data_IF_064298354469
#
_entry.id   IF_064298354469
#
_cell.length_a   1.000
_cell.length_b   1.000
_cell.length_c   1.000
_cell.angle_alpha   90.00
_cell.angle_beta   90.00
_cell.angle_gamma   90.00
#
_symmetry.space_group_name_H-M   'P 1'
#
loop_
_entity.id
_entity.type
_entity.pdbx_description
1 polymer ?
#
# COMPACT_ATOMS: atom_id res chain seq x y z
N UNK A 1 -19.14 23.62 -38.50
CA UNK A 1 -19.78 22.39 -37.59
C UNK A 1 -18.50 22.43 -36.47
N UNK A 2 -17.93 23.71 -35.87
CA UNK A 2 -16.98 23.29 -34.50
C UNK A 2 -17.45 22.25 -33.37
N UNK A 3 -16.92 21.02 -33.75
CA UNK A 3 -17.04 19.80 -32.73
C UNK A 3 -16.72 20.71 -31.39
N UNK A 4 -17.55 20.82 -30.41
CA UNK A 4 -17.37 21.46 -29.26
C UNK A 4 -17.05 20.30 -28.24
N UNK A 5 -15.62 20.21 -28.25
CA UNK A 5 -14.88 19.27 -27.56
C UNK A 5 -16.06 19.45 -26.61
N UNK A 6 -15.94 17.77 -26.16
CA UNK A 6 -17.45 17.97 -24.42
C UNK A 6 -16.75 18.34 -23.64
N UNK A 7 -17.09 18.91 -22.96
CA UNK A 7 -16.29 19.56 -21.64
C UNK A 7 -16.39 18.04 -20.50
N UNK A 8 -15.08 17.31 -20.56
CA UNK A 8 -15.06 16.49 -19.51
C UNK A 8 -14.94 17.04 -18.40
N UNK A 9 -15.31 16.25 -17.06
CA UNK A 9 -15.13 16.89 -15.80
C UNK A 9 -14.57 15.53 -15.09
N UNK A 10 -13.38 15.56 -14.22
CA UNK A 10 -13.24 14.50 -13.19
C UNK A 10 -13.54 14.60 -12.58
N UNK A 11 -14.44 13.08 -12.30
CA UNK A 11 -15.06 12.71 -11.56
C UNK A 11 -14.71 13.04 -9.72
N UNK A 12 -13.18 12.26 -9.42
CA UNK A 12 -13.00 13.08 -7.99
C UNK A 12 -13.20 14.39 -7.75
N UNK A 13 -13.28 15.63 -8.51
CA UNK A 13 -13.91 16.82 -8.32
C UNK A 13 -15.31 17.14 -7.98
N UNK A 14 -15.89 15.79 -8.53
CA UNK A 14 -17.51 15.86 -8.14
C UNK A 14 -17.63 15.46 -6.86
N UNK A 15 -16.90 14.23 -6.48
CA UNK A 15 -17.13 13.84 -5.46
C UNK A 15 -16.59 14.59 -4.04
N UNK A 16 -15.46 15.27 -4.73
CA UNK A 16 -14.97 16.66 -3.42
C UNK A 16 -15.72 17.62 -3.41
N UNK A 17 -16.80 17.69 -4.02
CA UNK A 17 -17.89 18.69 -4.12
C UNK A 17 -18.93 18.23 -3.77
N UNK A 18 -19.65 17.12 -3.67
CA UNK A 18 -20.83 16.66 -3.48
C UNK A 18 -21.02 15.44 -2.11
N UNK A 19 -19.56 14.75 -1.74
CA UNK A 19 -19.80 14.05 -0.50
C UNK A 19 -19.55 14.39 0.76
N UNK A 20 -19.31 16.07 0.65
CA UNK A 20 -19.51 16.67 1.88
C UNK A 20 -20.41 16.90 2.59
N UNK A 21 -21.97 17.03 2.03
CA UNK A 21 -23.47 16.48 2.42
C UNK A 21 -23.76 15.44 2.58
N UNK A 22 -23.50 14.54 2.29
CA UNK A 22 -23.64 13.12 2.92
C UNK A 22 -23.12 13.05 4.00
N UNK A 23 -22.10 13.37 4.09
CA UNK A 23 -21.12 13.27 5.53
C UNK A 23 -21.56 13.55 6.41
N UNK A 24 -22.13 15.07 6.32
CA UNK A 24 -22.67 15.68 7.88
C UNK A 24 -24.29 15.46 7.81
N UNK A 25 -25.02 14.81 6.74
CA UNK A 25 -26.10 14.22 7.02
C UNK A 25 -26.09 12.76 7.69
N UNK A 26 -24.68 12.34 8.38
CA UNK A 26 -24.99 11.27 9.27
C UNK A 26 -23.85 11.54 10.35
N UNK A 27 -23.42 12.88 10.91
CA UNK A 27 -23.03 13.40 12.09
C UNK A 27 -21.50 13.88 11.68
N UNK A 28 -20.95 13.97 10.92
CA UNK A 28 -19.71 14.06 10.32
C UNK A 28 -19.63 15.49 10.31
N UNK A 29 -18.50 16.41 11.31
CA UNK A 29 -18.23 18.04 11.31
C UNK A 29 -17.93 18.39 9.71
N UNK A 30 -18.85 19.23 9.52
CA UNK A 30 -18.66 20.34 8.40
C UNK A 30 -17.05 20.58 7.51
N UNK A 31 -16.59 20.66 8.60
CA UNK A 31 -14.89 21.00 8.43
C UNK A 31 -14.30 19.43 7.62
N UNK A 32 -14.19 18.88 8.38
CA UNK A 32 -14.10 17.23 8.65
C UNK A 32 -14.65 16.49 7.51
N UNK A 33 -16.08 16.37 6.93
CA UNK A 33 -16.03 16.11 5.72
C UNK A 33 -15.95 17.25 4.88
N UNK A 34 -15.54 18.01 4.50
CA UNK A 34 -14.93 18.82 3.65
C UNK A 34 -13.43 17.98 3.38
N UNK A 35 -12.90 17.65 3.94
CA UNK A 35 -11.64 17.32 4.25
C UNK A 35 -11.88 15.75 3.87
N UNK A 36 -12.48 14.61 4.16
CA UNK A 36 -12.57 13.63 3.70
C UNK A 36 -12.76 13.71 2.44
N UNK A 37 -13.85 14.23 1.93
CA UNK A 37 -14.15 14.62 0.54
C UNK A 37 -12.96 15.05 -0.34
N UNK A 38 -11.98 15.95 0.14
CA UNK A 38 -11.13 16.17 -0.70
C UNK A 38 -10.05 14.83 -0.47
N UNK A 39 -9.92 14.46 0.30
CA UNK A 39 -8.63 13.24 0.82
C UNK A 39 -9.50 11.89 -0.66
N UNK A 40 -10.68 11.72 -0.49
CA UNK A 40 -11.62 10.58 -1.34
C UNK A 40 -11.40 11.38 -2.85
N UNK A 41 -11.73 12.84 -3.18
CA UNK A 41 -11.78 13.07 -4.64
C UNK A 41 -10.22 13.29 -5.36
N UNK A 42 -9.44 13.18 -4.47
CA UNK A 42 -7.62 13.14 -4.37
C UNK A 42 -7.23 11.95 -5.34
N UNK A 43 -8.17 11.43 -4.95
CA UNK A 43 -7.17 9.67 -5.28
C UNK A 43 -6.65 9.20 -6.89
N UNK A 44 -7.05 10.75 -8.01
CA UNK A 44 -6.39 10.05 -9.05
C UNK A 44 -4.74 10.89 -9.30
N UNK A 45 -4.59 11.37 -7.97
CA UNK A 45 -2.82 11.89 -8.08
C UNK A 45 -3.02 13.15 -7.42
N UNK A 46 -3.94 14.33 -7.32
CA UNK A 46 -3.82 15.27 -6.65
C UNK A 46 -4.89 15.74 -6.06
N UNK A 47 -4.92 16.48 -4.77
CA UNK A 47 -5.69 17.29 -3.90
C UNK A 47 -6.44 17.99 -5.08
N UNK A 48 -7.65 17.93 -4.77
CA UNK A 48 -8.65 19.14 -5.42
C UNK A 48 -8.42 20.52 -4.60
N UNK A 49 -7.91 21.73 -5.46
CA UNK A 49 -8.23 23.06 -4.13
C UNK A 49 -9.52 23.47 -4.17
N UNK A 50 -9.76 24.26 -3.25
CA UNK A 50 -11.24 24.98 -2.85
C UNK A 50 -11.62 25.79 -3.90
N UNK A 51 -10.63 26.48 -5.14
CA UNK A 51 -10.82 26.81 -6.31
C UNK A 51 -11.08 25.81 -7.97
N UNK A 52 -10.53 24.47 -7.33
CA UNK A 52 -10.91 23.65 -8.42
C UNK A 52 -12.80 23.31 -7.92
N UNK A 53 -13.06 23.38 -7.18
CA UNK A 53 -14.47 22.46 -7.01
C UNK A 53 -15.65 23.93 -6.81
N UNK A 54 -15.05 24.95 -7.07
CA UNK A 54 -15.67 26.11 -7.19
C UNK A 54 -16.68 26.07 -7.88
N UNK A 55 -18.17 26.78 -7.68
CA UNK A 55 -19.46 27.03 -8.74
C UNK A 55 -19.19 27.55 -10.08
N UNK A 56 -17.60 28.80 -10.43
CA UNK A 56 -17.26 29.15 -11.24
C UNK A 56 -16.30 28.23 -12.18
N UNK A 57 -15.90 27.20 -11.97
CA UNK A 57 -14.48 26.00 -12.65
C UNK A 57 -15.64 24.91 -12.60
N UNK A 58 -16.69 24.58 -11.93
CA UNK A 58 -17.35 23.10 -12.04
C UNK A 58 -18.60 22.95 -12.49
N UNK A 59 -18.86 22.42 -13.75
CA UNK A 59 -20.43 22.76 -14.63
C UNK A 59 -20.82 22.21 -13.68
N UNK A 60 -22.46 22.62 -13.16
CA UNK A 60 -23.19 21.73 -12.10
C UNK A 60 -23.96 21.11 -13.01
N UNK A 61 -23.98 21.70 -14.42
CA UNK A 61 -24.97 20.58 -15.51
C UNK A 61 -24.00 19.21 -15.34
N UNK A 62 -23.29 19.29 -16.12
CA UNK A 62 -22.73 18.19 -16.20
C UNK A 62 -21.96 17.55 -14.92
N UNK A 63 -21.63 18.17 -13.20
CA UNK A 63 -21.63 17.47 -12.52
C UNK A 63 -22.69 16.76 -11.53
N UNK A 64 -24.13 17.31 -12.29
CA UNK A 64 -24.94 16.79 -11.26
C UNK A 64 -25.55 16.94 -10.50
N UNK A 65 -25.16 18.23 -9.95
CA UNK A 65 -25.53 18.84 -8.40
C UNK A 65 -26.26 20.50 -9.13
N UNK A 66 -27.54 20.14 -8.88
CA UNK A 66 -28.19 21.95 -9.19
C UNK A 66 -29.66 21.76 -9.16
N UNK A 67 -30.35 22.47 -9.49
CA UNK A 67 -31.90 22.35 -8.54
C UNK A 67 -32.66 22.05 -9.98
N UNK A 68 -32.19 21.85 -10.78
CA UNK A 68 -32.86 21.37 -12.27
C UNK A 68 -32.54 19.67 -12.85
N UNK A 69 -31.67 19.06 -11.77
CA UNK A 69 -31.31 18.11 -12.16
C UNK A 69 -31.49 17.07 -10.43
N UNK A 70 -31.99 17.32 -9.43
CA UNK A 70 -31.67 16.98 -8.24
C UNK A 70 -32.08 15.35 -8.34
N UNK A 71 -32.90 15.17 -8.62
CA UNK A 71 -34.22 13.56 -7.91
C UNK A 71 -33.55 12.61 -8.66
N UNK A 72 -33.25 12.40 -9.61
CA UNK A 72 -32.33 11.29 -9.99
C UNK A 72 -30.71 10.92 -9.48
N UNK A 73 -30.23 11.84 -9.75
CA UNK A 73 -28.25 11.43 -9.10
C UNK A 73 -28.18 11.56 -7.74
N UNK A 74 -29.04 12.57 -6.90
CA UNK A 74 -29.49 12.49 -5.64
C UNK A 74 -29.72 11.38 -5.11
N UNK A 75 -30.95 10.61 -5.57
CA UNK A 75 -31.52 9.57 -5.34
C UNK A 75 -30.43 8.72 -5.12
N UNK A 76 -30.39 8.04 -6.08
CA UNK A 76 -28.94 7.26 -6.43
C UNK A 76 -27.70 7.17 -5.96
N UNK A 77 -27.31 8.15 -5.58
CA UNK A 77 -26.04 8.50 -4.70
C UNK A 77 -26.32 8.02 -3.38
N UNK A 78 -27.35 8.59 -2.53
CA UNK A 78 -27.88 8.63 -1.23
C UNK A 78 -28.26 7.01 -1.42
N UNK A 79 -29.06 6.70 -2.13
CA UNK A 79 -28.92 5.00 -2.17
C UNK A 79 -27.87 4.36 -2.51
N UNK A 80 -26.96 4.63 -2.82
CA UNK A 80 -25.27 4.14 -2.93
C UNK A 80 -24.79 4.08 -1.50
N UNK A 81 -24.73 5.70 -1.27
CA UNK A 81 -24.16 5.96 0.31
C UNK A 81 -24.72 4.92 1.32
N UNK A 82 -26.13 5.13 1.45
CA UNK A 82 -26.84 4.52 2.68
C UNK A 82 -26.70 2.69 2.49
N UNK A 83 -26.38 2.11 1.14
CA UNK A 83 -26.07 -0.04 0.81
C UNK A 83 -24.37 0.47 1.33
N UNK A 84 -23.58 1.64 1.10
CA UNK A 84 -22.28 1.42 1.46
C UNK A 84 -22.02 1.14 2.99
N UNK A 85 -22.92 2.51 3.86
CA UNK A 85 -22.92 2.66 5.19
C UNK A 85 -23.64 1.16 6.08
N UNK A 86 -23.97 0.62 5.22
CA UNK A 86 -24.90 -0.43 5.88
C UNK A 86 -23.85 -1.65 5.82
N UNK A 87 -23.30 -1.78 4.55
CA UNK A 87 -22.09 -2.99 4.70
C UNK A 87 -20.76 -2.86 5.46
N UNK A 88 -20.63 -1.39 5.04
CA UNK A 88 -19.45 -1.18 6.55
C UNK A 88 -19.90 -1.28 7.57
N UNK A 89 -21.19 -1.19 7.95
CA UNK A 89 -21.62 -1.13 9.52
C UNK A 89 -21.30 0.14 9.75
N UNK A 90 -20.72 1.06 9.75
CA UNK A 90 -20.68 2.18 10.26
C UNK A 90 -21.62 2.90 11.45
N UNK A 91 -21.59 3.43 13.13
CA UNK A 91 -22.29 3.62 13.09
C UNK A 91 -22.16 5.04 13.47
N UNK A 92 -23.23 5.93 14.39
CA UNK A 92 -22.86 7.56 14.53
C UNK A 92 -21.53 7.29 15.66
N UNK A 93 -21.22 6.47 16.44
CA UNK A 93 -20.27 6.28 17.57
C UNK A 93 -18.95 6.51 16.49
N UNK A 94 -19.22 5.64 15.28
CA UNK A 94 -17.93 5.24 14.91
C UNK A 94 -17.13 6.56 14.13
N UNK A 95 -17.71 7.57 13.89
CA UNK A 95 -17.71 8.69 13.44
C UNK A 95 -16.12 9.28 13.55
N UNK A 96 -15.16 9.46 12.98
CA UNK A 96 -14.07 10.46 13.75
C UNK A 96 -14.31 11.97 13.62
N UNK A 97 -13.71 12.11 14.56
CA UNK A 97 -14.23 13.67 15.36
C UNK A 97 -12.83 14.51 15.02
N UNK A 98 -11.77 14.41 14.02
CA UNK A 98 -10.35 14.69 13.79
C UNK A 98 -9.96 13.78 12.28
N UNK A 99 -8.98 14.64 11.92
CA UNK A 99 -8.61 14.07 10.75
C UNK A 99 -6.77 14.67 10.50
N UNK A 100 -6.26 14.79 10.75
CA UNK A 100 -4.94 15.40 10.90
C UNK A 100 -3.86 15.06 9.57
N UNK A 101 -2.98 16.20 8.96
CA UNK A 101 -2.25 15.66 8.19
C UNK A 101 -1.83 14.61 7.64
N UNK A 102 -1.59 14.15 8.67
CA UNK A 102 -0.46 12.79 8.43
C UNK A 102 -1.60 11.64 8.37
N UNK A 103 -2.67 11.42 8.81
CA UNK A 103 -3.93 10.98 8.61
C UNK A 103 -4.37 10.71 6.98
N UNK A 104 -4.69 11.91 6.66
CA UNK A 104 -5.17 13.08 5.76
C UNK A 104 -4.47 12.00 4.32
N UNK A 105 -2.80 11.85 4.02
CA UNK A 105 -1.95 11.06 3.13
C UNK A 105 -2.02 9.66 3.53
N UNK A 106 -2.43 9.27 4.66
CA UNK A 106 -2.57 7.50 4.67
C UNK A 106 -3.48 7.29 4.23
N UNK A 107 -4.86 8.16 4.03
CA UNK A 107 -6.19 7.71 4.01
C UNK A 107 -6.36 8.07 2.25
N UNK A 108 -5.68 8.94 1.88
CA UNK A 108 -5.30 9.23 0.28
C UNK A 108 -4.70 8.16 -0.09
N UNK A 109 -3.55 7.50 0.14
CA UNK A 109 -3.07 6.95 -0.02
C UNK A 109 -3.59 5.37 -0.34
N UNK A 110 -4.51 4.86 1.14
CA UNK A 110 -5.23 3.43 1.09
C UNK A 110 -6.10 3.27 0.18
N UNK A 111 -7.65 5.28 -0.24
CA UNK A 111 -8.18 5.12 -1.21
C UNK A 111 -7.84 5.07 -2.11
N UNK A 112 -6.76 5.29 -3.01
CA UNK A 112 -6.04 5.34 -3.97
C UNK A 112 -5.69 4.00 -4.25
N UNK A 113 -5.08 3.11 -3.58
CA UNK A 113 -4.63 1.73 -3.91
C UNK A 113 -6.09 0.77 -3.49
N UNK A 114 -6.90 0.91 -2.72
CA UNK A 114 -8.12 0.23 -2.84
C UNK A 114 -8.63 0.28 -4.01
N UNK A 115 -8.86 1.67 -5.19
CA UNK A 115 -9.51 2.12 -6.23
C UNK A 115 -8.28 1.19 -7.33
N UNK A 116 -7.08 1.32 -7.23
CA UNK A 116 -6.16 0.18 -8.28
C UNK A 116 -6.41 -1.07 -7.97
N UNK A 117 -6.27 -1.73 -6.59
CA UNK A 117 -6.99 -3.06 -6.69
C UNK A 117 -8.18 -3.76 -7.04
N UNK A 118 -9.48 -2.91 -6.55
CA UNK A 118 -10.82 -3.05 -7.36
C UNK A 118 -11.02 -2.47 -8.26
N UNK A 119 -9.75 -2.01 -9.26
CA UNK A 119 -10.29 -2.17 -10.51
C UNK A 119 -9.87 -2.64 -11.58
N UNK A 120 -9.53 -3.97 -11.41
CA UNK A 120 -9.03 -5.33 -11.96
C UNK A 120 -10.25 -5.98 -12.19
N UNK A 121 -10.45 -5.96 -13.74
CA UNK A 121 -11.73 -6.99 -13.60
C UNK A 121 -11.46 -8.51 -13.86
N UNK A 122 -10.45 -8.82 -13.76
CA UNK A 122 -10.16 -10.38 -13.86
C UNK A 122 -10.92 -11.37 -12.72
N UNK A 123 -11.78 -12.04 -13.31
CA UNK A 123 -12.08 -12.89 -12.43
C UNK A 123 -11.74 -13.80 -11.19
N UNK A 124 -10.71 -14.17 -11.91
CA UNK A 124 -9.23 -14.83 -10.65
C UNK A 124 -8.83 -14.17 -9.97
N UNK A 125 -8.22 -12.95 -10.25
CA UNK A 125 -7.26 -12.40 -9.82
C UNK A 125 -7.70 -10.72 -9.46
N UNK A 126 -9.28 -10.18 -9.39
CA UNK A 126 -10.09 -9.20 -9.42
C UNK A 126 -11.54 -8.88 -8.94
N UNK A 127 -12.00 -8.07 -9.36
CA UNK A 127 -13.44 -7.62 -9.49
C UNK A 127 -14.28 -8.16 -10.60
N UNK A 128 -14.66 -9.08 -11.30
CA UNK A 128 -15.21 -9.15 -11.99
C UNK A 128 -16.44 -7.99 -12.64
N UNK A 129 -16.60 -7.51 -13.66
CA UNK A 129 -17.71 -6.98 -14.05
C UNK A 129 -19.15 -7.46 -13.52
N UNK A 130 -20.44 -7.20 -12.99
CA UNK A 130 -21.93 -7.68 -12.78
C UNK A 130 -22.81 -7.12 -14.09
N UNK A 131 -23.37 -7.82 -13.99
CA UNK A 131 -24.58 -7.38 -14.89
C UNK A 131 -25.82 -6.88 -13.97
N UNK A 132 -26.44 -5.76 -14.93
CA UNK A 132 -27.72 -4.93 -14.79
C UNK A 132 -28.64 -5.60 -13.88
N UNK A 133 -28.46 -7.10 -13.80
CA UNK A 133 -29.90 -7.49 -13.06
C UNK A 133 -29.19 -8.11 -11.55
N UNK A 134 -27.85 -8.25 -10.84
CA UNK A 134 -27.48 -8.44 -9.61
C UNK A 134 -27.87 -7.42 -8.86
N UNK A 135 -28.68 -7.71 -7.75
CA UNK A 135 -28.30 -6.46 -6.38
C UNK A 135 -27.08 -6.09 -6.04
N UNK A 136 -26.84 -4.96 -5.00
CA UNK A 136 -25.99 -5.25 -4.22
C UNK A 136 -25.76 -6.34 -2.80
N UNK A 137 -26.54 -6.38 -2.55
CA UNK A 137 -27.38 -7.49 -1.42
C UNK A 137 -26.41 -8.89 -1.86
N UNK A 138 -26.87 -8.98 -3.04
CA UNK A 138 -26.17 -10.43 -3.72
C UNK A 138 -24.93 -10.25 -4.08
N UNK A 139 -24.13 -9.15 -4.61
CA UNK A 139 -23.06 -8.60 -5.04
C UNK A 139 -22.07 -8.81 -3.43
N UNK A 140 -22.49 -8.36 -2.59
CA UNK A 140 -21.68 -7.91 -1.37
C UNK A 140 -21.71 -9.30 -0.61
N UNK A 141 -22.25 -10.45 -0.58
CA UNK A 141 -22.02 -11.57 0.04
C UNK A 141 -20.58 -12.28 0.46
N UNK A 142 -20.21 -12.23 -0.77
CA UNK A 142 -18.57 -12.83 -1.27
C UNK A 142 -17.73 -11.80 -1.13
N UNK A 143 -17.83 -10.45 -1.01
CA UNK A 143 -17.25 -9.72 -1.34
C UNK A 143 -16.00 -9.55 -0.55
N UNK A 144 -15.67 -10.02 0.66
CA UNK A 144 -15.21 -9.83 1.90
C UNK A 144 -14.28 -10.66 1.66
N UNK A 145 -14.59 -12.01 1.26
CA UNK A 145 -13.78 -13.37 1.15
C UNK A 145 -12.80 -13.25 -0.41
N UNK A 146 -13.74 -12.62 -1.38
CA UNK A 146 -12.79 -12.25 -2.94
C UNK A 146 -11.80 -10.96 -2.53
N UNK A 147 -12.14 -10.35 -1.79
CA UNK A 147 -10.81 -8.77 -1.36
C UNK A 147 -9.94 -9.60 -0.38
N UNK A 148 -10.34 -10.84 0.64
CA UNK A 148 -8.90 -11.39 0.59
C UNK A 148 -8.16 -12.24 0.05
N UNK A 149 -9.27 -13.04 -0.77
CA UNK A 149 -8.33 -13.84 -2.19
C UNK A 149 -7.35 -12.99 -2.93
N UNK A 150 -8.03 -11.55 -3.54
CA UNK A 150 -7.11 -10.64 -4.07
C UNK A 150 -6.14 -10.34 -3.45
N UNK A 151 -5.89 -9.60 -2.02
CA UNK A 151 -5.04 -9.32 -1.17
C UNK A 151 -3.82 -10.52 -1.50
N UNK A 152 -4.33 -11.52 -1.36
CA UNK A 152 -3.34 -13.01 -1.61
C UNK A 152 -2.48 -13.13 -2.52
N UNK A 153 -3.55 -12.91 -3.82
CA UNK A 153 -2.89 -12.66 -5.33
C UNK A 153 -1.96 -11.82 -5.36
N UNK A 154 -1.88 -10.44 -4.42
CA UNK A 154 -1.25 -9.50 -5.16
C UNK A 154 -0.17 -9.61 -4.47
N UNK A 155 0.21 -10.56 -3.45
CA UNK A 155 1.14 -10.57 -2.01
C UNK A 155 1.02 -9.82 -1.29
N UNK A 156 -0.17 -8.94 -0.34
CA UNK A 156 -0.41 -8.60 0.68
C UNK A 156 -1.18 -9.91 1.49
N UNK A 157 -0.11 -10.27 1.93
CA UNK A 157 -0.53 -11.55 3.20
C UNK A 157 -0.18 -10.60 4.49
N UNK A 158 -0.32 -11.54 5.53
CA UNK A 158 -0.15 -11.14 7.07
C UNK A 158 1.78 -11.34 6.95
N UNK A 159 2.52 -10.62 7.81
CA UNK A 159 3.42 -10.75 8.29
C UNK A 159 3.84 -11.98 9.09
N UNK A 160 4.58 -12.93 8.53
CA UNK A 160 4.47 -13.65 10.34
C UNK A 160 4.95 -13.57 11.16
N UNK A 161 4.04 -13.21 12.40
CA UNK A 161 4.88 -12.86 13.69
C UNK A 161 5.04 -14.07 14.07
N UNK A 162 6.60 -13.89 15.36
CA UNK A 162 7.03 -14.99 15.98
C UNK A 162 7.58 -14.22 17.20
N UNK A 163 8.74 -14.89 17.47
CA UNK A 163 9.65 -14.00 18.74
C UNK A 163 10.75 -13.88 17.35
N UNK A 164 11.44 -12.95 18.72
CA UNK A 164 13.22 -12.11 17.83
C UNK A 164 13.53 -13.24 18.00
N UNK A 165 14.75 -13.37 16.70
CA UNK A 165 15.97 -14.69 17.09
C UNK A 165 17.08 -13.90 17.48
N UNK A 166 17.99 -14.43 18.21
CA UNK A 166 19.45 -13.74 18.63
C UNK A 166 20.33 -13.34 17.26
N UNK A 167 21.25 -12.79 17.03
CA UNK A 167 21.98 -12.54 15.94
C UNK A 167 22.73 -13.38 15.66
N UNK A 168 23.08 -14.66 15.88
CA UNK A 168 23.81 -15.77 15.34
C UNK A 168 22.74 -16.66 15.25
N UNK A 169 21.50 -16.67 15.01
CA UNK A 169 20.53 -17.41 14.88
C UNK A 169 20.32 -17.22 13.02
N UNK A 170 19.71 -15.56 13.75
CA UNK A 170 19.64 -15.00 12.26
C UNK A 170 20.53 -15.03 11.19
N UNK A 171 21.82 -15.22 11.20
CA UNK A 171 23.05 -15.45 10.44
C UNK A 171 23.74 -16.49 10.67
N UNK A 172 23.09 -17.65 10.52
CA UNK A 172 24.06 -18.38 10.93
C UNK A 172 25.52 -18.64 10.51
N UNK A 173 25.65 -18.27 9.35
CA UNK A 173 27.46 -17.73 8.78
C UNK A 173 28.25 -17.05 9.31
N UNK A 174 27.74 -16.43 10.58
CA UNK A 174 28.06 -15.50 11.52
C UNK A 174 28.74 -16.26 12.47
N UNK A 175 29.32 -16.86 13.20
CA UNK A 175 29.87 -17.50 14.44
C UNK A 175 30.08 -16.78 15.01
N UNK A 176 31.03 -15.42 15.25
CA UNK A 176 31.31 -14.44 15.85
C UNK A 176 30.75 -13.60 15.56
N UNK A 177 29.84 -12.70 15.84
CA UNK A 177 29.18 -11.42 15.52
C UNK A 177 30.39 -10.47 16.09
N UNK A 178 30.47 -9.11 15.18
CA UNK A 178 31.59 -8.38 15.47
C UNK A 178 30.73 -7.26 16.33
N UNK A 179 31.79 -6.82 16.88
CA UNK A 179 31.34 -5.49 18.59
C UNK A 179 30.27 -4.77 18.17
N UNK A 180 30.13 -3.71 17.01
CA UNK A 180 29.08 -3.16 16.23
C UNK A 180 27.45 -4.33 16.36
N UNK A 181 27.66 -5.07 15.97
CA UNK A 181 26.57 -6.15 15.62
C UNK A 181 25.73 -6.74 17.28
N UNK A 182 26.95 -7.02 18.26
CA UNK A 182 26.26 -7.61 19.27
C UNK A 182 25.93 -6.41 20.30
N UNK A 183 26.31 -5.43 20.10
CA UNK A 183 25.98 -4.63 20.96
C UNK A 183 24.52 -3.50 19.84
N UNK A 184 24.25 -3.94 18.77
CA UNK A 184 23.13 -3.72 18.17
C UNK A 184 22.27 -4.63 18.45
N UNK A 185 22.46 -6.06 18.87
CA UNK A 185 21.74 -7.32 19.55
C UNK A 185 21.14 -6.31 21.06
N UNK A 186 22.32 -6.12 21.76
CA UNK A 186 21.52 -5.28 23.39
C UNK A 186 21.01 -4.64 23.37
N UNK A 187 21.27 -3.57 22.36
CA UNK A 187 20.24 -2.40 22.22
C UNK A 187 19.16 -2.35 21.64
N UNK A 188 18.94 -3.51 20.99
CA UNK A 188 17.28 -3.97 20.46
C UNK A 188 16.25 -4.43 21.67
N UNK A 189 17.00 -4.91 22.29
CA UNK A 189 15.83 -5.32 23.55
C UNK A 189 15.42 -4.06 24.24
N UNK A 190 15.98 -3.02 24.22
CA UNK A 190 15.39 -1.84 25.26
C UNK A 190 15.28 -0.52 24.24
N UNK A 191 14.99 -0.81 22.93
CA UNK A 191 14.09 0.30 21.99
C UNK A 191 12.96 0.21 22.15
N UNK A 192 12.19 1.37 22.40
CA UNK A 192 10.68 1.45 22.21
C UNK A 192 10.32 1.79 20.97
N UNK A 193 9.22 1.40 20.64
CA UNK A 193 8.90 1.97 19.22
C UNK A 193 7.58 2.98 19.52
N UNK A 194 7.66 4.37 18.74
CA UNK A 194 8.46 4.71 17.59
C UNK A 194 9.88 5.04 17.59
N UNK A 195 10.80 4.25 17.00
CA UNK A 195 12.10 4.78 17.55
C UNK A 195 12.86 5.05 15.90
N UNK A 196 13.98 6.02 16.26
CA UNK A 196 15.20 6.65 15.28
C UNK A 196 16.44 5.88 15.48
N UNK A 197 17.09 4.71 14.79
CA UNK A 197 18.19 4.09 15.24
C UNK A 197 19.81 4.60 14.17
N UNK A 198 20.30 5.79 14.41
CA UNK A 198 21.47 5.94 13.78
C UNK A 198 22.72 5.16 14.08
N UNK A 199 23.27 4.09 13.11
CA UNK A 199 24.71 3.61 13.15
C UNK A 199 25.71 3.64 12.35
N UNK A 200 27.10 4.57 13.22
CA UNK A 200 28.17 4.93 12.65
C UNK A 200 29.01 4.00 13.27
N UNK A 201 30.03 3.38 12.29
CA UNK A 201 30.42 2.28 11.94
C UNK A 201 31.60 2.55 10.73
N UNK A 202 32.74 2.23 10.88
CA UNK A 202 33.51 2.13 9.52
C UNK A 202 32.97 1.02 8.56
N UNK A 203 33.56 1.26 7.27
CA UNK A 203 33.31 0.45 5.93
C UNK A 203 33.92 -1.40 6.29
N UNK A 204 33.21 -2.31 6.52
CA UNK A 204 33.33 -3.19 6.58
C UNK A 204 33.24 -4.25 7.78
N UNK A 205 31.95 -3.54 8.76
CA UNK A 205 31.91 -3.49 10.55
C UNK A 205 30.87 -4.73 10.35
N UNK A 206 30.07 -4.32 8.95
CA UNK A 206 28.59 -5.00 9.05
C UNK A 206 27.55 -4.44 9.27
N UNK A 207 27.25 -3.38 9.15
CA UNK A 207 26.24 -2.33 9.37
C UNK A 207 24.82 -2.75 8.06
N UNK A 208 25.02 -3.51 7.78
CA UNK A 208 23.54 -4.10 6.74
C UNK A 208 23.53 -5.07 7.74
N UNK A 209 24.12 -6.22 8.06
CA UNK A 209 23.27 -7.25 8.71
C UNK A 209 22.94 -6.66 9.92
N UNK A 210 23.36 -5.39 10.77
CA UNK A 210 22.95 -5.01 12.00
C UNK A 210 21.52 -4.56 11.57
N UNK A 211 21.68 -3.71 10.44
CA UNK A 211 20.17 -3.31 10.49
C UNK A 211 18.99 -4.54 9.43
N UNK A 212 19.59 -5.10 8.88
CA UNK A 212 18.68 -6.55 9.20
C UNK A 212 18.36 -7.10 10.36
N UNK A 213 19.16 -7.41 11.43
CA UNK A 213 18.53 -7.51 12.59
C UNK A 213 18.04 -7.02 13.25
N UNK A 214 17.78 -5.44 13.25
CA UNK A 214 16.63 -4.55 14.22
C UNK A 214 15.54 -4.49 13.22
N UNK A 215 15.99 -4.48 12.10
CA UNK A 215 14.35 -4.82 10.92
C UNK A 215 13.65 -5.98 11.53
N UNK A 216 14.25 -6.82 11.88
CA UNK A 216 13.31 -8.85 12.00
C UNK A 216 13.54 -8.36 13.72
N UNK A 217 14.21 -7.95 13.97
CA UNK A 217 13.64 -8.00 15.78
C UNK A 217 12.30 -6.80 16.23
N UNK A 218 12.44 -5.94 15.57
CA UNK A 218 11.37 -5.12 15.78
C UNK A 218 9.90 -5.68 15.01
N UNK A 219 9.92 -6.03 13.93
CA UNK A 219 8.61 -6.57 13.39
C UNK A 219 8.80 -7.83 13.91
N UNK A 220 9.50 -8.99 14.65
CA UNK A 220 8.85 -9.89 14.98
C UNK A 220 7.98 -9.54 16.93
N UNK A 221 8.80 -8.68 17.47
CA UNK A 221 8.50 -8.61 18.83
C UNK A 221 7.30 -7.36 18.80
N UNK A 222 7.08 -6.00 17.84
CA UNK A 222 6.39 -5.17 18.25
C UNK A 222 5.62 -5.23 17.10
N UNK A 223 5.15 -6.39 15.72
CA UNK A 223 4.18 -6.81 15.30
C UNK A 223 4.71 -5.29 13.77
N UNK A 224 5.75 -4.63 13.90
CA UNK A 224 5.60 -3.98 12.86
C UNK A 224 5.54 -4.59 11.15
N UNK A 225 5.45 -3.51 10.10
CA UNK A 225 5.16 -4.10 8.91
C UNK A 225 6.58 -4.80 8.69
N UNK A 226 6.99 -5.06 6.95
CA UNK A 226 8.15 -5.02 6.47
C UNK A 226 9.38 -4.38 6.49
N UNK A 227 9.70 -4.49 5.47
CA UNK A 227 11.30 -3.21 5.69
C UNK A 227 11.19 -2.84 4.17
N UNK A 228 11.88 -1.35 3.58
CA UNK A 228 12.50 -0.91 2.58
C UNK A 228 13.44 -0.51 2.90
N UNK A 229 14.75 -1.56 1.67
CA UNK A 229 15.75 -0.58 1.91
C UNK A 229 16.55 0.51 1.03
N UNK A 230 16.43 1.59 1.33
CA UNK A 230 16.94 2.92 0.19
C UNK A 230 18.32 2.86 0.04
N UNK A 231 19.15 2.95 -0.88
CA UNK A 231 20.34 2.70 -1.04
C UNK A 231 20.73 4.34 -2.04
N UNK A 232 22.01 4.26 -2.01
CA UNK A 232 22.33 5.25 -3.15
C UNK A 232 21.94 5.82 -4.37
N UNK A 233 22.71 4.47 -4.95
CA UNK A 233 22.18 3.49 -6.73
C UNK A 233 21.83 2.36 -6.84
N UNK A 234 21.75 2.12 -7.91
CA UNK A 234 20.42 1.28 -8.49
C UNK A 234 21.74 0.03 -8.80
N UNK A 235 22.86 -0.14 -9.28
CA UNK A 235 24.20 -1.18 -9.07
C UNK A 235 23.73 -1.70 -7.51
N UNK A 236 24.13 -0.71 -6.58
CA UNK A 236 23.95 -1.58 -5.62
C UNK A 236 22.52 -1.71 -5.01
N UNK A 237 21.44 -1.69 -5.53
CA UNK A 237 20.08 -2.05 -5.56
C UNK A 237 20.07 -3.36 -5.64
N UNK A 238 20.65 -3.71 -6.69
CA UNK A 238 20.76 -5.24 -7.43
C UNK A 238 21.64 -5.91 -6.45
N UNK A 239 22.84 -5.86 -6.03
CA UNK A 239 23.70 -6.60 -4.90
C UNK A 239 22.27 -7.17 -3.83
N UNK A 240 21.88 -5.67 -3.30
CA UNK A 240 21.24 -6.20 -1.93
C UNK A 240 20.14 -6.30 -2.31
N UNK A 241 19.25 -6.75 -3.27
CA UNK A 241 17.81 -7.54 -3.68
C UNK A 241 18.35 -9.07 -3.36
N UNK A 242 19.18 -9.39 -3.83
CA UNK A 242 20.04 -11.31 -3.98
C UNK A 242 20.33 -11.14 -2.43
N UNK A 243 20.78 -10.27 -1.19
CA UNK A 243 21.13 -10.08 -0.12
C UNK A 243 19.79 -10.78 0.92
N UNK A 244 18.98 -9.70 0.04
CA UNK A 244 17.53 -9.64 1.16
C UNK A 244 16.37 -10.65 0.80
N UNK A 245 16.70 -11.54 -0.70
CA UNK A 245 16.17 -12.70 -1.13
C UNK A 245 16.61 -13.85 -0.31
N UNK A 246 17.68 -14.33 -0.58
CA UNK A 246 18.26 -15.00 0.62
C UNK A 246 18.43 -14.99 2.45
N UNK A 247 18.37 -14.03 2.98
CA UNK A 247 18.05 -13.45 4.34
C UNK A 247 16.51 -13.56 4.17
N UNK A 248 15.49 -13.49 3.78
CA UNK A 248 14.52 -13.78 3.72
C UNK A 248 13.91 -15.31 3.53
N UNK A 249 14.33 -15.88 2.67
CA UNK A 249 14.73 -17.56 2.27
C UNK A 249 15.15 -17.93 3.36
N UNK A 250 15.61 -17.79 4.38
CA UNK A 250 16.76 -18.27 5.19
C UNK A 250 15.55 -17.92 6.67
N UNK A 251 15.52 -17.03 6.79
CA UNK A 251 14.48 -16.63 7.92
C UNK A 251 13.39 -16.96 8.58
N UNK A 252 12.27 -17.66 6.99
CA UNK A 252 10.97 -18.32 7.03
C UNK A 252 10.86 -19.70 6.71
N UNK A 253 10.25 -20.39 6.88
CA UNK A 253 9.97 -21.87 6.67
C UNK A 253 9.13 -21.70 5.67
N UNK A 254 9.25 -22.99 4.96
CA UNK A 254 7.46 -23.45 3.98
C UNK A 254 6.25 -23.43 4.86
N UNK A 255 7.05 -23.86 6.54
CA UNK A 255 6.00 -23.97 7.60
C UNK A 255 5.27 -23.01 8.24
N UNK A 256 5.85 -21.67 8.19
CA UNK A 256 5.76 -20.54 8.71
C UNK A 256 5.09 -20.11 7.78
N UNK A 257 5.23 -19.91 6.39
CA UNK A 257 4.76 -19.17 5.14
C UNK A 257 4.25 -20.26 3.96
N UNK A 258 3.15 -20.41 4.50
CA UNK A 258 2.61 -21.51 3.59
C UNK A 258 1.94 -20.64 1.81
N UNK A 259 2.11 -19.67 1.70
CA UNK A 259 2.38 -18.74 0.23
C UNK A 259 3.72 -18.43 -0.34
N UNK A 260 3.80 -17.32 0.08
CA UNK A 260 5.18 -16.85 -0.68
C UNK A 260 5.56 -15.34 0.14
N UNK A 261 7.02 -15.29 0.22
CA UNK A 261 7.27 -13.54 0.76
C UNK A 261 7.36 -13.14 -0.88
N UNK A 262 6.74 -11.57 -0.69
CA UNK A 262 6.42 -10.59 -1.73
C UNK A 262 7.78 -9.55 -1.80
N UNK A 263 8.65 -9.83 -2.40
CA UNK A 263 10.10 -9.10 -2.46
C UNK A 263 10.25 -8.13 -3.79
N UNK A 264 10.28 -6.91 -3.68
CA UNK A 264 10.16 -6.25 -4.61
C UNK A 264 11.24 -4.92 -4.96
N UNK A 265 11.82 -5.17 -6.52
CA UNK A 265 13.30 -3.73 -6.46
C UNK A 265 12.40 -2.80 -7.30
N UNK A 266 12.98 -1.86 -6.75
CA UNK A 266 12.25 -0.37 -6.82
C UNK A 266 13.52 0.53 -7.83
N UNK A 267 13.72 0.87 -8.55
CA UNK A 267 14.57 1.26 -9.31
C UNK A 267 14.03 1.63 -11.05
N UNK A 268 14.59 2.38 -11.34
CA UNK A 268 14.09 3.13 -12.74
C UNK A 268 14.33 2.01 -13.90
N UNK A 269 15.46 0.79 -13.60
CA UNK A 269 16.00 -0.05 -14.50
C UNK A 269 15.38 -1.37 -14.21
N UNK A 270 14.90 -1.14 -12.94
CA UNK A 270 14.75 -2.75 -12.64
C UNK A 270 13.80 -3.78 -13.31
N UNK A 271 12.65 -2.91 -14.37
CA UNK A 271 11.96 -3.99 -15.36
C UNK A 271 12.85 -4.74 -16.62
N UNK A 272 14.67 -4.11 -16.38
CA UNK A 272 15.24 -4.75 -17.03
C UNK A 272 16.13 -5.55 -17.11
N UNK A 273 16.28 -6.32 -15.51
CA UNK A 273 17.02 -7.43 -14.94
C UNK A 273 16.93 -8.76 -15.09
N UNK A 274 17.26 -9.98 -15.71
CA UNK A 274 17.07 -10.94 -15.83
C UNK A 274 16.27 -11.45 -15.09
N UNK A 275 17.33 -11.35 -13.56
CA UNK A 275 16.93 -12.43 -12.55
C UNK A 275 16.07 -11.61 -11.73
N UNK A 276 15.58 -10.00 -12.00
CA UNK A 276 14.11 -9.86 -11.73
C UNK A 276 13.03 -10.13 -12.22
N UNK A 277 13.25 -10.53 -13.65
CA UNK A 277 12.11 -11.26 -14.64
C UNK A 277 12.24 -12.33 -14.31
N UNK A 278 13.09 -13.02 -13.89
CA UNK A 278 12.68 -14.43 -13.59
C UNK A 278 12.59 -14.63 -12.11
N UNK A 279 12.23 -13.78 -11.25
CA UNK A 279 11.56 -13.84 -9.71
C UNK A 279 10.58 -12.92 -10.03
N UNK A 280 10.03 -12.44 -11.13
CA UNK A 280 9.00 -11.71 -11.32
C UNK A 280 7.80 -13.38 -11.99
N UNK A 281 7.08 -13.30 -10.85
CA UNK A 281 5.83 -14.37 -11.47
C UNK A 281 4.66 -13.78 -12.36
N UNK A 282 4.89 -13.88 -13.64
CA UNK A 282 3.88 -13.43 -14.53
C UNK A 282 2.97 -14.61 -14.61
N UNK A 283 1.55 -14.10 -14.24
CA UNK A 283 0.48 -15.11 -13.48
C UNK A 283 -0.10 -16.25 -14.60
N UNK A 284 0.77 -16.54 -15.57
CA UNK A 284 0.61 -17.11 -16.57
C UNK A 284 1.04 -18.25 -16.48
N UNK A 285 2.27 -18.79 -15.51
CA UNK A 285 3.04 -19.95 -15.29
C UNK A 285 2.28 -20.75 -14.31
N UNK A 286 1.01 -21.49 -14.29
CA UNK A 286 1.12 -22.79 -13.22
C UNK A 286 2.51 -24.13 -13.95
N UNK A 287 3.53 -23.98 -13.71
CA UNK A 287 4.26 -25.02 -13.88
C UNK A 287 5.86 -24.39 -13.29
N UNK A 288 5.72 -25.54 -12.29
CA UNK A 288 6.99 -26.22 -11.59
C UNK A 288 8.48 -25.52 -11.95
N UNK A 289 8.89 -25.12 -10.95
CA UNK A 289 10.57 -24.84 -10.70
C UNK A 289 10.56 -25.25 -9.43
N UNK A 290 11.30 -26.64 -9.47
CA UNK A 290 11.47 -27.63 -8.07
C UNK A 290 13.10 -26.51 -7.50
N UNK A 291 12.92 -25.83 -6.36
CA UNK A 291 13.93 -25.84 -5.79
C UNK A 291 13.41 -26.57 -3.95
N UNK A 292 14.10 -27.78 -3.80
CA UNK A 292 13.43 -28.87 -3.42
C UNK A 292 14.17 -28.68 -1.69
N UNK A 293 14.64 -27.14 -1.30
CA UNK A 293 14.57 -26.99 0.13
C UNK A 293 14.39 -26.49 1.14
N UNK A 294 12.94 -26.88 0.96
CA UNK A 294 12.00 -26.61 2.53
C UNK A 294 11.43 -25.00 2.74
N UNK A 295 12.58 -24.26 2.07
CA UNK A 295 12.24 -22.46 2.26
C UNK A 295 10.79 -21.70 1.30
N UNK A 296 10.38 -20.42 2.25
CA UNK A 296 9.24 -20.40 1.14
C UNK A 296 9.85 -19.71 0.06
N UNK A 297 9.24 -19.11 -1.30
CA UNK A 297 9.54 -18.78 -1.82
C UNK A 297 9.42 -17.21 -2.20
N UNK A 298 10.60 -16.50 -2.27
CA UNK A 298 10.53 -15.18 -2.14
C UNK A 298 10.49 -14.49 -4.33
N UNK A 299 9.12 -13.81 -4.12
CA UNK A 299 9.11 -13.70 -5.52
C UNK A 299 8.36 -11.87 -5.55
N UNK A 300 8.82 -11.38 -6.82
CA UNK A 300 7.91 -9.72 -7.24
C UNK A 300 6.92 -10.20 -7.93
N UNK A 301 5.68 -9.85 -7.33
CA UNK A 301 4.36 -9.77 -8.00
C UNK A 301 4.16 -8.95 -8.47
N UNK A 302 3.47 -9.47 -10.27
CA UNK A 302 3.58 -8.09 -11.16
C UNK A 302 2.76 -6.99 -11.02
N UNK A 303 2.25 -6.58 -9.97
CA UNK A 303 1.33 -5.89 -9.56
C UNK A 303 2.50 -5.11 -9.00
N UNK A 304 3.17 -4.84 -8.32
CA UNK A 304 4.03 -4.09 -7.23
C UNK A 304 5.25 -3.61 -8.67
N UNK A 305 5.37 -4.00 -9.61
CA UNK A 305 6.44 -3.90 -10.38
C UNK A 305 6.25 -2.66 -11.33
N UNK A 306 5.19 -1.88 -11.33
CA UNK A 306 4.45 -0.27 -11.81
C UNK A 306 5.64 0.45 -10.68
N UNK A 307 6.50 1.27 -11.27
CA UNK A 307 7.00 2.05 -10.61
C UNK A 307 6.47 3.10 -9.72
N UNK A 308 4.88 3.15 -9.54
CA UNK A 308 4.25 3.61 -8.26
C UNK A 308 3.43 2.65 -6.92
N UNK A 309 4.00 1.52 -7.46
CA UNK A 309 3.44 0.43 -6.19
C UNK A 309 4.38 -0.24 -5.79
N UNK A 310 5.72 -0.16 -6.00
CA UNK A 310 6.71 -0.77 -5.40
C UNK A 310 6.83 -0.50 -3.79
N UNK A 311 7.00 0.33 -3.44
CA UNK A 311 6.71 0.91 -2.03
C UNK A 311 5.95 -0.02 -1.41
N UNK A 312 4.71 -0.56 -1.77
CA UNK A 312 3.79 -1.47 -1.30
C UNK A 312 3.42 -2.57 -0.93
N UNK A 313 4.98 -3.16 -1.77
CA UNK A 313 5.53 -4.17 -1.55
C UNK A 313 5.85 -4.47 0.01
N UNK A 314 5.35 -5.00 0.93
CA UNK A 314 5.83 -5.57 2.32
C UNK A 314 7.35 -5.40 2.47
N UNK A 315 8.22 -6.48 1.44
CA UNK A 315 9.48 -5.78 1.60
C UNK A 315 10.32 -5.44 0.11
N UNK A 316 10.64 -4.54 0.35
CA UNK A 316 11.54 -3.98 -0.65
C UNK A 316 12.69 -3.22 -0.49
N UNK A 317 13.75 -3.44 -1.71
CA UNK A 317 15.04 -2.62 -1.90
C UNK A 317 14.71 -2.03 -3.15
N UNK A 318 15.39 -0.60 -3.02
CA UNK A 318 15.91 0.54 -4.51
C UNK A 318 16.29 1.73 -3.66
N UNK A 319 16.04 2.61 -4.41
CA UNK A 319 16.84 3.60 -4.16
C UNK A 319 16.46 4.66 -3.37
N UNK A 320 17.16 5.86 -2.69
CA UNK A 320 16.42 6.16 -1.55
C UNK A 320 15.33 7.11 -1.83
N UNK A 321 15.61 7.79 -3.46
CA UNK A 321 14.92 8.79 -4.37
C UNK A 321 13.49 7.98 -3.96
N UNK A 322 12.97 6.42 -4.16
CA UNK A 322 11.87 6.15 -4.02
C UNK A 322 11.58 6.66 -2.56
N UNK A 323 11.46 6.94 -1.52
CA UNK A 323 10.98 7.41 -0.49
C UNK A 323 11.05 8.77 -0.62
N UNK A 324 12.09 9.13 -0.81
CA UNK A 324 12.13 10.91 -0.90
C UNK A 324 11.18 11.21 -1.55
N UNK A 325 10.58 10.96 -2.85
CA UNK A 325 9.38 11.26 -3.65
C UNK A 325 7.98 11.34 -3.17
N UNK A 326 8.16 10.73 -1.86
CA UNK A 326 7.23 10.78 -1.00
C UNK A 326 6.30 11.69 -0.58
N UNK A 327 7.79 13.03 -0.02
CA UNK A 327 7.80 14.28 0.33
C UNK A 327 7.50 15.27 -0.74
N UNK A 328 7.97 15.22 -1.95
CA UNK A 328 7.57 15.93 -3.60
C UNK A 328 6.10 16.56 -3.51
N UNK A 329 5.71 17.69 -4.23
CA UNK A 329 4.46 17.63 -4.72
C UNK A 329 4.67 17.15 -6.27
N UNK A 330 3.68 16.20 -6.11
CA UNK A 330 3.97 15.16 -7.34
C UNK A 330 3.02 14.63 -7.28
N UNK A 331 2.52 13.30 -8.52
CA UNK A 331 0.92 13.11 -8.70
C UNK A 331 1.60 11.53 -7.76
N UNK A 332 0.23 11.09 -6.64
CA UNK A 332 0.14 10.24 -6.15
C UNK A 332 1.16 9.98 -5.11
N UNK A 333 1.84 11.23 -4.59
CA UNK A 333 2.98 11.58 -3.78
C UNK A 333 2.64 10.56 -2.24
N UNK A 334 1.36 10.80 -1.93
CA UNK A 334 0.81 10.13 -0.88
C UNK A 334 0.45 8.24 -0.84
N UNK A 335 0.51 7.70 -1.79
CA UNK A 335 0.97 6.26 -1.84
C UNK A 335 2.08 5.67 -1.70
N UNK A 336 2.87 6.84 -2.10
CA UNK A 336 4.62 6.62 -1.33
C UNK A 336 4.50 6.63 -0.41
N UNK A 337 3.82 7.43 0.66
CA UNK A 337 4.38 7.91 2.08
C UNK A 337 3.13 6.80 2.79
N UNK A 338 1.82 6.13 1.98
CA UNK A 338 1.21 5.22 2.45
C UNK A 338 2.29 4.02 2.34
N UNK A 339 2.94 3.34 1.33
CA UNK A 339 3.63 2.01 1.48
C UNK A 339 5.10 2.59 2.45
N UNK A 340 5.68 3.62 2.53
CA UNK A 340 6.38 3.26 3.37
C UNK A 340 6.15 3.26 4.99
N UNK A 341 4.81 3.58 5.39
CA UNK A 341 4.11 3.40 5.92
C UNK A 341 3.93 1.93 6.23
N UNK A 342 3.03 1.25 5.53
CA UNK A 342 3.32 -0.28 5.65
C UNK A 342 4.20 -0.75 6.02
N UNK A 343 5.57 -0.39 5.17
CA UNK A 343 6.78 -1.12 6.14
C UNK A 343 6.77 -0.71 7.95
N UNK A 344 5.87 -0.11 8.37
CA UNK A 344 6.21 -0.18 9.74
C UNK A 344 5.16 0.06 10.81
N UNK A 345 3.80 -0.13 10.31
CA UNK A 345 2.61 -0.57 10.82
C UNK A 345 2.17 -2.13 11.06
N UNK A 346 1.68 -2.26 12.16
CA UNK A 346 1.27 -3.51 12.03
C UNK A 346 0.04 -3.68 11.10
N UNK A 347 -0.37 -4.93 10.60
CA UNK A 347 -1.48 -4.98 9.32
C UNK A 347 -2.34 -5.07 9.82
#
# INVERSE_FOLDING_TARGET
>A
PKLTRQKKLAHGLVTAKTLPEFLVEIGVKEILAHRLAFIVGGHHGFFPSAEDISDKNLDFALAGYGTDNIWWQRKYSLEVFQQLLEFVKLTSQDLPTQCDNASTMILAGLTTVSDWIASNPDEKTGFPYINDDQTFREYSKDLNQRAKDVLKIIGWSSLPIGNPLSFVELFPQIKVPRKLQSHVETVAQNLEVPCLVLVEASMGEGKTEAAFYLADYLQQRDGTGGFYIGLPTQSTSNAMFERVKNFLGSRYSKEDFPDFINLTLSHSAAPLKEDYQDSVCRLDYQEQVYDNDGSPQVVAREWHTGRRKSLLSPYGVGTVDQALMGVLQSKWQFVRLFGTLLCTLEP
#
